data_IF_273376753492
#
_entry.id   IF_273376753492
#
_cell.length_a   1.000
_cell.length_b   1.000
_cell.length_c   1.000
_cell.angle_alpha   90.00
_cell.angle_beta   90.00
_cell.angle_gamma   90.00
#
_symmetry.space_group_name_H-M   'P 1'
#
loop_
_entity.id
_entity.type
_entity.pdbx_description
1 polymer ?
#
# COMPACT_ATOMS: atom_id res chain seq x y z
N UNK A 1 11.76 -8.21 -2.97
CA UNK A 1 11.80 -6.44 -1.91
C UNK A 1 10.82 -6.24 -2.40
N UNK A 2 9.87 -5.76 -1.82
CA UNK A 2 7.94 -5.30 -2.17
C UNK A 2 8.01 -4.12 -0.75
N UNK A 3 7.40 -3.10 -1.70
CA UNK A 3 6.89 -1.90 -0.34
C UNK A 3 5.49 -1.82 -0.08
N UNK A 4 5.31 -1.47 0.85
CA UNK A 4 3.85 -1.50 1.61
C UNK A 4 3.72 0.00 1.57
N UNK A 5 2.79 0.59 0.81
CA UNK A 5 2.65 2.14 1.24
C UNK A 5 1.20 1.88 2.03
N UNK A 6 1.15 2.98 2.66
CA UNK A 6 -0.61 3.19 3.29
C UNK A 6 -0.46 4.33 3.05
N UNK A 7 -1.44 4.86 2.90
CA UNK A 7 -2.38 5.85 2.36
C UNK A 7 -3.45 6.37 3.38
N UNK A 8 -3.80 7.52 3.74
CA UNK A 8 -4.38 8.10 4.46
C UNK A 8 -5.57 8.59 3.72
N UNK A 9 -6.78 7.89 4.05
CA UNK A 9 -8.14 8.08 2.93
C UNK A 9 -8.43 6.64 2.57
N UNK A 10 -9.80 6.53 3.01
CA UNK A 10 -10.19 4.65 2.20
C UNK A 10 -10.75 5.31 0.47
N UNK A 11 -10.92 6.52 -0.13
CA UNK A 11 -11.15 7.25 -1.40
C UNK A 11 -10.31 6.34 -2.27
N UNK A 12 -9.17 6.58 -1.64
CA UNK A 12 -8.13 5.68 -2.47
C UNK A 12 -8.45 4.12 -3.28
N UNK A 13 -9.28 3.11 -2.59
CA UNK A 13 -9.87 2.17 -3.07
C UNK A 13 -11.29 2.34 -3.64
N UNK A 14 -11.44 3.72 -4.08
CA UNK A 14 -12.92 3.72 -4.79
C UNK A 14 -11.71 4.04 -6.22
N UNK A 15 -11.07 5.31 -5.96
CA UNK A 15 -10.32 5.29 -7.75
C UNK A 15 -9.53 3.94 -8.35
N UNK A 16 -8.80 3.02 -7.53
CA UNK A 16 -8.61 1.82 -7.87
C UNK A 16 -8.43 1.08 -7.32
N UNK A 17 -9.68 -0.26 -6.92
CA UNK A 17 -9.92 -0.78 -5.79
C UNK A 17 -8.78 -2.29 -5.91
N UNK A 18 -8.35 -2.31 -7.25
CA UNK A 18 -7.19 -3.26 -7.50
C UNK A 18 -6.03 -2.31 -7.57
N UNK A 19 -5.30 -1.55 -7.09
CA UNK A 19 -4.12 -1.39 -6.57
C UNK A 19 -4.55 -0.78 -5.13
N UNK A 20 -5.21 -0.36 -4.98
CA UNK A 20 -5.41 0.33 -3.27
C UNK A 20 -6.33 -0.58 -2.20
N UNK A 21 -6.36 -1.50 -1.41
CA UNK A 21 -6.87 -2.28 -0.57
C UNK A 21 -7.04 -1.43 0.61
N UNK A 22 -8.45 -1.34 1.15
CA UNK A 22 -8.62 -1.11 2.41
C UNK A 22 -7.43 -1.81 3.67
N UNK A 23 -6.70 -0.95 4.40
CA UNK A 23 -6.29 -1.50 5.76
C UNK A 23 -6.67 -2.34 6.39
N UNK A 24 -6.32 -3.02 7.13
CA UNK A 24 -7.30 -4.08 7.91
C UNK A 24 -7.08 -3.90 9.13
N UNK A 25 -6.72 -3.01 9.97
CA UNK A 25 -6.73 -2.49 11.18
C UNK A 25 -7.39 -0.95 11.33
N UNK A 26 -7.01 0.07 9.93
CA UNK A 26 -8.04 1.29 9.88
C UNK A 26 -9.01 1.04 8.85
N UNK A 27 -9.70 1.50 8.83
CA UNK A 27 -10.88 1.39 7.86
C UNK A 27 -11.11 2.94 6.87
N UNK A 28 -10.33 3.88 7.56
CA UNK A 28 -10.16 4.99 7.03
C UNK A 28 -8.94 4.93 5.92
N UNK A 29 -7.59 3.98 5.85
CA UNK A 29 -6.94 4.06 5.30
C UNK A 29 -6.64 3.41 4.17
N UNK A 30 -5.82 3.24 3.53
CA UNK A 30 -5.73 2.19 2.13
C UNK A 30 -4.32 1.31 2.25
N UNK A 31 -3.84 0.75 1.83
CA UNK A 31 -2.80 0.08 1.26
C UNK A 31 -2.41 -0.53 0.15
N UNK A 32 -1.06 -0.35 -0.57
CA UNK A 32 -1.02 -1.28 -1.76
C UNK A 32 0.58 -1.92 -1.51
N UNK A 33 0.54 -2.60 -2.03
CA UNK A 33 1.73 -3.70 -2.28
C UNK A 33 2.64 -3.11 -3.79
N UNK A 34 3.87 -2.69 -3.43
CA UNK A 34 4.47 -1.79 -4.64
C UNK A 34 5.90 -2.37 -5.08
N UNK A 35 6.04 -2.48 -6.09
CA UNK A 35 7.97 -2.78 -6.51
C UNK A 35 8.44 -1.88 -6.21
N UNK A 36 8.51 -0.46 -6.12
CA UNK A 36 9.36 0.83 -6.02
C UNK A 36 8.72 2.03 -5.34
N UNK A 37 9.24 2.78 -4.81
CA UNK A 37 8.78 3.79 -4.38
C UNK A 37 10.00 5.00 -4.47
N UNK A 38 9.45 6.04 -5.25
CA UNK A 38 10.01 7.56 -5.54
C UNK A 38 9.46 8.81 -4.07
N UNK A 39 10.16 9.46 -3.58
CA UNK A 39 9.93 10.26 -2.38
C UNK A 39 10.51 11.52 -2.60
N UNK A 40 10.98 11.42 -3.84
CA UNK A 40 11.39 12.99 -4.00
C UNK A 40 10.40 14.03 -5.06
N UNK A 41 10.14 15.05 -4.19
CA UNK A 41 9.04 15.81 -4.80
C UNK A 41 8.02 16.04 -3.91
N UNK A 42 7.13 16.76 -4.48
CA UNK A 42 5.80 16.88 -3.64
C UNK A 42 4.55 15.67 -4.00
N UNK A 43 4.70 15.09 -4.91
CA UNK A 43 4.15 13.68 -5.17
C UNK A 43 4.85 12.49 -5.13
N UNK A 44 4.43 10.75 -4.50
CA UNK A 44 5.18 9.91 -4.29
C UNK A 44 4.50 9.00 -5.44
N UNK A 45 5.88 8.55 -6.12
CA UNK A 45 5.59 8.05 -7.31
C UNK A 45 5.78 6.28 -6.65
N UNK A 46 4.73 5.81 -6.90
CA UNK A 46 4.22 4.06 -6.87
C UNK A 46 4.40 3.16 -7.82
N UNK A 47 5.29 2.58 -8.35
CA UNK A 47 5.76 1.74 -9.32
C UNK A 47 5.07 0.25 -8.96
N UNK A 48 4.33 -0.56 -9.63
CA UNK A 48 3.88 -1.67 -9.53
C UNK A 48 3.55 -2.21 -11.12
N UNK A 49 4.45 -3.47 -11.16
CA UNK A 49 4.45 -3.99 -12.55
C UNK A 49 4.34 -2.98 -13.60
N UNK A 50 3.87 -2.26 -14.56
CA UNK A 50 4.07 -1.68 -15.55
C UNK A 50 3.42 -0.29 -15.33
N UNK A 51 2.67 -0.16 -14.36
CA UNK A 51 1.95 1.01 -13.79
C UNK A 51 2.63 1.96 -13.06
N UNK A 52 2.77 2.95 -13.18
CA UNK A 52 3.04 4.27 -11.71
C UNK A 52 1.75 5.15 -11.38
N UNK A 53 1.91 5.02 -10.37
CA UNK A 53 0.73 6.05 -9.54
C UNK A 53 1.18 7.27 -8.95
N UNK A 54 1.20 8.35 -8.99
CA UNK A 54 1.48 9.79 -8.10
C UNK A 54 0.15 9.88 -7.66
N UNK A 55 0.63 9.71 -5.92
CA UNK A 55 -0.15 10.44 -4.41
C UNK A 55 0.58 11.71 -4.28
N UNK A 56 -0.03 12.66 -3.53
CA UNK A 56 0.10 13.63 -2.74
C UNK A 56 1.21 13.40 -1.73
N UNK A 57 2.32 13.39 -1.35
CA UNK A 57 3.27 13.10 -0.49
C UNK A 57 2.70 12.97 1.38
N UNK A 58 1.42 14.00 1.70
CA UNK A 58 0.58 14.41 2.44
C UNK A 58 -0.33 13.02 2.67
N UNK A 59 -0.78 12.14 1.64
CA UNK A 59 -1.66 11.67 1.32
C UNK A 59 -0.80 10.54 2.30
N UNK A 60 0.72 10.04 2.17
CA UNK A 60 1.23 9.00 2.76
C UNK A 60 1.65 9.18 3.93
N UNK A 61 0.82 8.03 4.93
CA UNK A 61 0.68 7.88 5.99
C UNK A 61 2.65 7.07 6.32
N UNK A 62 2.82 5.87 5.39
CA UNK A 62 3.87 5.22 5.78
C UNK A 62 4.17 4.88 4.40
N UNK A 63 5.51 4.73 3.95
CA UNK A 63 6.34 3.60 3.39
C UNK A 63 7.32 2.58 3.73
N UNK A 64 6.92 1.42 3.63
CA UNK A 64 7.62 0.40 4.41
C UNK A 64 8.39 -0.36 3.53
N UNK A 65 9.48 -1.08 3.48
CA UNK A 65 10.73 -1.31 2.45
C UNK A 65 10.65 -3.02 3.57
N UNK A 66 9.68 -3.79 2.51
CA UNK A 66 9.76 -5.21 3.39
C UNK A 66 11.05 -6.14 2.60
N UNK A 67 12.24 -6.23 2.80
CA UNK A 67 12.84 -6.78 2.87
C UNK A 67 12.96 -8.50 2.90
N UNK A 68 12.62 -9.29 3.89
CA UNK A 68 11.63 -10.65 4.07
C UNK A 68 9.93 -10.29 4.92
N UNK A 69 9.23 -10.91 3.70
CA UNK A 69 8.02 -11.20 3.62
C UNK A 69 7.04 -12.12 4.82
N UNK A 70 8.15 -13.18 5.59
CA UNK A 70 7.94 -14.14 6.75
C UNK A 70 7.97 -13.32 7.85
N UNK A 71 8.68 -11.59 7.98
CA UNK A 71 9.09 -11.07 9.46
C UNK A 71 8.60 -9.33 9.10
N UNK A 72 7.23 -9.05 8.45
CA UNK A 72 6.36 -7.64 8.32
C UNK A 72 6.28 -7.43 9.82
N UNK A 73 6.57 -7.84 10.53
CA UNK A 73 6.60 -7.12 11.93
C UNK A 73 5.76 -6.29 12.38
N UNK A 74 4.01 -7.21 11.69
CA UNK A 74 2.73 -7.06 11.75
C UNK A 74 2.01 -5.65 10.98
N UNK A 75 2.56 -5.02 9.86
CA UNK A 75 2.90 -4.97 8.56
C UNK A 75 2.22 -6.13 7.81
N UNK A 76 0.60 -6.30 7.82
CA UNK A 76 0.14 -7.46 6.69
C UNK A 76 0.01 -7.42 5.33
N UNK A 77 0.68 -8.56 4.36
CA UNK A 77 0.39 -8.09 3.21
C UNK A 77 -1.32 -8.28 2.74
N UNK A 78 -1.95 -7.52 2.13
CA UNK A 78 -3.51 -6.90 1.79
C UNK A 78 -3.51 -8.54 1.08
N UNK A 79 -3.01 -9.35 0.82
CA UNK A 79 -3.47 -10.65 -0.09
C UNK A 79 -3.75 -11.99 1.00
N UNK A 80 -3.05 -11.29 2.04
CA UNK A 80 -3.19 -12.39 3.25
C UNK A 80 -4.36 -12.21 3.97
N UNK A 81 -4.73 -11.16 3.47
CA UNK A 81 -5.84 -10.69 4.20
C UNK A 81 -7.48 -11.32 3.53
N UNK A 82 -7.49 -11.18 2.14
CA UNK A 82 -7.85 -11.44 1.48
C UNK A 82 -8.22 -12.96 1.41
N UNK A 83 -7.05 -13.94 1.58
CA UNK A 83 -6.96 -15.85 1.74
C UNK A 83 -7.49 -15.82 2.86
N UNK A 84 -7.26 -15.17 4.12
CA UNK A 84 -7.30 -15.92 5.37
C UNK A 84 -9.17 -15.63 5.71
N UNK A 85 -10.22 -14.57 5.00
CA UNK A 85 -11.01 -14.52 5.57
C UNK A 85 -12.42 -15.43 5.37
N UNK A 86 -11.54 -17.01 4.42
CA UNK A 86 -12.59 -17.80 4.29
C UNK A 86 -12.58 -19.08 4.93
N UNK A 87 -12.34 -19.44 6.22
CA UNK A 87 -12.64 -19.76 7.31
C UNK A 87 -13.33 -19.62 8.76
#
# INVERSE_FOLDING_TARGET
MRWLVILNGKHWGDVSPVIFHEHHRNKDWCMTLCDAVDTDGAMIEITRGDTRCYVPQDAVVAAVHIQDANQTMGFIDPKIIEEGAHD
#
